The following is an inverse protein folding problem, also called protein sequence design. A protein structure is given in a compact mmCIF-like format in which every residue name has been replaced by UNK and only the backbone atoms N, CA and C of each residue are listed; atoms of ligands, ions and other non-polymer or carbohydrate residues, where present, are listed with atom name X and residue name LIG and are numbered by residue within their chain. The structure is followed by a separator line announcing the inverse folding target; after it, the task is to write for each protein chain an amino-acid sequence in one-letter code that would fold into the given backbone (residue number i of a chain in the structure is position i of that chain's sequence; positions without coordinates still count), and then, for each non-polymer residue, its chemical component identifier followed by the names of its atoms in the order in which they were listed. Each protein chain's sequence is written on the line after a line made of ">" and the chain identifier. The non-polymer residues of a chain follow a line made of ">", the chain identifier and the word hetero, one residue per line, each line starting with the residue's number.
data_IF_301254544613
#
_entry.id   IF_301254544613
#
_cell.length_a   1.000
_cell.length_b   1.000
_cell.length_c   1.000
_cell.angle_alpha   90.00
_cell.angle_beta   90.00
_cell.angle_gamma   90.00
#
_symmetry.space_group_name_H-M   'P 1'
#
loop_
_entity.id
_entity.type
_entity.pdbx_description
1 polymer ?
#
# COMPACT_ATOMS: atom_id res chain seq x y z
N UNK A 1 53.17 27.07 -68.56
CA UNK A 1 53.35 26.04 -67.79
C UNK A 1 52.86 25.93 -66.42
N UNK A 2 51.37 25.00 -65.84
CA UNK A 2 50.60 24.82 -64.76
C UNK A 2 51.08 23.63 -63.81
N UNK A 3 50.95 23.98 -62.75
CA UNK A 3 50.93 23.04 -61.94
C UNK A 3 51.20 23.68 -60.56
N UNK A 4 50.50 22.72 -59.41
CA UNK A 4 49.34 22.80 -59.38
C UNK A 4 48.75 23.33 -57.38
N UNK A 5 48.01 23.66 -57.15
CA UNK A 5 47.22 24.13 -55.59
C UNK A 5 47.40 22.83 -54.60
N UNK A 6 48.07 22.73 -53.76
CA UNK A 6 48.15 21.45 -52.40
C UNK A 6 47.07 21.34 -51.91
N UNK A 7 45.85 20.85 -52.07
CA UNK A 7 45.10 20.35 -50.36
C UNK A 7 44.73 20.75 -49.62
N UNK A 8 43.03 21.03 -49.86
CA UNK A 8 42.38 20.81 -48.79
C UNK A 8 42.49 19.89 -48.22
N UNK A 9 42.58 19.88 -47.17
CA UNK A 9 42.50 18.96 -45.81
C UNK A 9 41.25 19.21 -44.83
N UNK A 10 40.07 18.22 -46.03
CA UNK A 10 39.00 17.62 -44.99
C UNK A 10 38.83 16.71 -44.41
N UNK A 11 38.84 16.87 -43.11
CA UNK A 11 38.25 15.54 -42.27
C UNK A 11 36.79 15.99 -41.70
N UNK A 12 36.16 15.34 -42.76
CA UNK A 12 34.57 14.73 -42.29
C UNK A 12 34.24 13.76 -41.90
N UNK A 13 34.84 13.86 -40.05
CA UNK A 13 34.68 13.06 -39.37
C UNK A 13 33.02 13.11 -39.18
N UNK A 14 32.11 12.47 -39.71
CA UNK A 14 30.65 12.10 -39.05
C UNK A 14 30.97 11.54 -38.01
N UNK A 15 30.44 12.19 -36.22
CA UNK A 15 30.32 11.62 -35.03
C UNK A 15 28.65 10.78 -35.56
N UNK A 16 28.89 9.37 -35.75
CA UNK A 16 27.72 8.95 -35.68
C UNK A 16 27.09 8.70 -34.11
N UNK A 17 26.24 9.75 -33.80
CA UNK A 17 25.74 9.50 -32.34
C UNK A 17 24.91 8.94 -32.12
N UNK A 18 25.26 7.59 -31.78
CA UNK A 18 24.47 6.47 -31.15
C UNK A 18 23.54 6.80 -30.31
N UNK A 19 22.31 6.93 -30.29
CA UNK A 19 21.00 7.52 -29.80
C UNK A 19 20.30 5.92 -28.73
N UNK A 20 21.15 5.64 -27.57
CA UNK A 20 20.79 4.64 -26.68
C UNK A 20 19.49 4.86 -26.19
N UNK A 21 18.42 4.32 -26.98
CA UNK A 21 17.06 4.78 -26.46
C UNK A 21 16.65 3.38 -25.25
N UNK A 22 16.75 3.86 -24.05
CA UNK A 22 16.80 3.05 -22.50
C UNK A 22 14.85 3.28 -22.44
N UNK A 23 14.47 2.14 -23.07
CA UNK A 23 12.73 2.02 -22.40
C UNK A 23 12.19 1.55 -21.08
N UNK A 24 12.10 2.18 -20.23
CA UNK A 24 12.28 1.64 -18.62
C UNK A 24 10.45 1.41 -18.45
N UNK A 25 9.88 -0.60 -18.49
CA UNK A 25 8.98 -0.39 -18.36
C UNK A 25 8.87 -1.03 -16.86
N UNK A 26 7.34 -0.49 -16.05
CA UNK A 26 7.03 -0.67 -14.90
C UNK A 26 5.65 -1.47 -15.05
N UNK A 27 5.71 -2.66 -14.37
CA UNK A 27 4.42 -3.32 -14.23
C UNK A 27 4.63 -4.94 -14.22
N UNK A 28 3.99 -5.26 -14.04
CA UNK A 28 3.65 -6.74 -13.76
C UNK A 28 4.08 -7.59 -15.15
N UNK A 29 3.69 -7.12 -16.40
CA UNK A 29 3.98 -7.48 -17.74
C UNK A 29 5.05 -6.81 -18.76
N UNK A 30 5.84 -7.66 -19.24
CA UNK A 30 6.36 -6.72 -19.98
C UNK A 30 5.81 -6.38 -20.91
N UNK A 31 6.73 -5.59 -21.65
CA UNK A 31 6.67 -4.50 -22.85
C UNK A 31 5.95 -5.49 -23.99
N UNK A 32 5.46 -5.46 -24.99
CA UNK A 32 4.84 -6.86 -25.96
C UNK A 32 6.25 -7.11 -26.99
N UNK A 33 6.95 -6.19 -27.86
CA UNK A 33 8.00 -6.43 -28.11
C UNK A 33 9.25 -7.39 -26.89
N UNK A 34 9.24 -7.51 -25.88
CA UNK A 34 10.12 -7.79 -24.88
C UNK A 34 9.23 -9.55 -24.88
N UNK A 35 8.06 -9.46 -24.88
CA UNK A 35 7.48 -10.71 -24.35
C UNK A 35 7.77 -11.43 -26.26
N UNK A 36 7.39 -10.81 -27.29
CA UNK A 36 8.05 -11.00 -28.25
C UNK A 36 9.28 -11.95 -28.44
N UNK A 37 10.39 -11.15 -27.68
CA UNK A 37 11.86 -11.64 -28.11
C UNK A 37 12.09 -13.29 -27.22
N UNK A 38 10.62 -12.82 -26.39
CA UNK A 38 11.25 -14.34 -25.17
C UNK A 38 9.90 -15.65 -25.96
N UNK A 39 9.57 -15.36 -26.28
CA UNK A 39 8.57 -16.22 -27.69
C UNK A 39 9.52 -17.31 -28.53
N UNK A 40 10.16 -15.88 -29.29
CA UNK A 40 10.94 -16.26 -30.09
C UNK A 40 12.54 -16.94 -30.02
N UNK A 41 12.78 -17.21 -28.66
CA UNK A 41 13.75 -17.70 -28.17
C UNK A 41 13.23 -18.98 -27.39
N UNK A 42 11.99 -19.09 -26.65
CA UNK A 42 11.03 -20.22 -25.94
C UNK A 42 9.70 -20.25 -26.51
N UNK A 43 9.17 -21.15 -27.62
CA UNK A 43 7.92 -21.28 -27.51
C UNK A 43 7.13 -21.42 -25.79
N UNK A 44 5.69 -20.75 -26.05
CA UNK A 44 5.15 -20.52 -25.08
C UNK A 44 5.48 -19.53 -23.97
N UNK A 45 6.67 -19.42 -23.98
CA UNK A 45 7.20 -18.12 -22.81
C UNK A 45 6.20 -17.11 -22.75
N UNK A 46 5.65 -16.61 -23.84
CA UNK A 46 5.23 -15.31 -23.65
C UNK A 46 3.73 -15.54 -22.80
N UNK A 47 2.74 -16.72 -22.72
CA UNK A 47 1.99 -17.15 -22.72
C UNK A 47 2.53 -17.62 -21.17
N UNK A 48 3.46 -18.34 -20.67
CA UNK A 48 3.85 -18.64 -19.65
C UNK A 48 3.89 -17.59 -18.35
N UNK A 49 4.47 -16.38 -19.07
CA UNK A 49 4.97 -14.92 -18.58
C UNK A 49 3.41 -14.57 -17.65
N UNK A 50 2.59 -14.47 -18.81
CA UNK A 50 1.52 -13.75 -18.72
C UNK A 50 0.75 -14.74 -17.88
N UNK A 51 0.19 -15.62 -17.56
CA UNK A 51 -0.07 -16.78 -16.76
C UNK A 51 0.37 -16.39 -15.37
N UNK A 52 1.61 -16.33 -15.23
CA UNK A 52 2.58 -16.11 -14.24
C UNK A 52 1.81 -14.69 -13.21
N UNK A 53 1.95 -13.82 -14.42
CA UNK A 53 1.24 -12.13 -14.20
C UNK A 53 0.12 -12.13 -13.73
N UNK A 54 -1.12 -13.15 -14.54
CA UNK A 54 -2.08 -13.42 -13.69
C UNK A 54 -2.47 -14.20 -12.23
N UNK A 55 -1.88 -15.13 -12.08
CA UNK A 55 -1.84 -16.03 -11.32
C UNK A 55 -1.32 -14.88 -9.65
N UNK A 56 -0.05 -14.07 -9.56
CA UNK A 56 0.42 -13.26 -9.09
C UNK A 56 -0.66 -12.34 -8.43
N UNK A 57 -1.27 -11.83 -9.48
CA UNK A 57 -2.19 -10.46 -9.57
C UNK A 57 -3.62 -11.21 -8.82
N UNK A 58 -3.99 -12.54 -9.17
CA UNK A 58 -5.28 -13.16 -8.34
C UNK A 58 -4.68 -13.34 -6.59
N UNK A 59 -3.34 -13.95 -6.66
CA UNK A 59 -2.95 -14.15 -5.58
C UNK A 59 -2.54 -12.59 -4.38
N UNK A 60 -2.23 -11.82 -4.99
CA UNK A 60 -2.40 -10.11 -4.49
C UNK A 60 -3.83 -9.91 -3.78
N UNK A 61 -4.70 -9.70 -4.87
CA UNK A 61 -5.99 -9.24 -4.68
C UNK A 61 -6.35 -10.62 -3.58
N UNK A 62 -6.40 -11.30 -3.40
CA UNK A 62 -6.94 -12.72 -2.63
C UNK A 62 -6.34 -11.97 -1.28
N UNK A 63 -5.18 -12.07 -1.01
CA UNK A 63 -4.35 -11.37 -0.08
C UNK A 63 -4.78 -10.07 0.32
N UNK A 64 -5.41 -9.32 -0.22
CA UNK A 64 -5.66 -7.74 0.04
C UNK A 64 -6.73 -7.87 0.79
N UNK A 65 -7.90 -8.84 0.29
CA UNK A 65 -9.38 -8.79 0.48
C UNK A 65 -9.25 -9.81 2.35
N UNK A 66 -8.27 -10.85 1.77
CA UNK A 66 -8.07 -11.29 3.51
C UNK A 66 -7.60 -10.60 4.51
N UNK A 67 -6.82 -9.56 4.02
CA UNK A 67 -6.12 -8.48 5.19
C UNK A 67 -7.53 -7.20 5.11
N UNK A 68 -8.51 -7.08 4.11
CA UNK A 68 -9.50 -6.30 4.46
C UNK A 68 -10.40 -7.04 5.77
N UNK A 69 -10.93 -8.26 5.31
CA UNK A 69 -11.78 -8.76 5.77
C UNK A 69 -11.33 -8.96 7.86
N UNK A 70 -9.83 -9.33 7.59
CA UNK A 70 -9.12 -9.33 8.74
C UNK A 70 -9.22 -8.13 9.99
N UNK A 71 -9.09 -7.30 9.48
CA UNK A 71 -8.84 -5.46 9.81
C UNK A 71 -10.59 -5.62 9.97
N UNK A 72 -11.09 -5.83 9.43
CA UNK A 72 -13.38 -5.54 9.38
C UNK A 72 -13.31 -6.11 11.04
N UNK A 73 -12.83 -7.30 10.86
CA UNK A 73 -13.05 -8.19 12.16
C UNK A 73 -12.87 -8.15 13.39
N UNK A 74 -11.32 -7.12 13.31
CA UNK A 74 -10.59 -6.90 14.15
C UNK A 74 -11.22 -5.22 14.91
N UNK A 75 -11.85 -4.52 13.98
CA UNK A 75 -12.23 -3.37 14.44
C UNK A 75 -13.95 -3.87 15.11
N UNK A 76 -14.55 -4.81 14.41
CA UNK A 76 -15.96 -5.57 14.86
C UNK A 76 -15.42 -5.76 16.25
N UNK A 77 -14.39 -6.58 16.50
CA UNK A 77 -14.54 -7.31 18.06
C UNK A 77 -13.88 -6.21 19.04
N UNK A 78 -13.23 -5.14 18.27
CA UNK A 78 -12.86 -3.97 19.34
C UNK A 78 -14.03 -3.41 19.95
N UNK A 79 -14.77 -3.12 19.15
CA UNK A 79 -16.21 -2.01 19.53
C UNK A 79 -17.28 -2.72 20.41
N UNK A 80 -17.42 -4.29 20.07
CA UNK A 80 -17.91 -4.80 20.97
C UNK A 80 -17.77 -5.29 22.07
N UNK A 81 -16.02 -5.49 22.29
CA UNK A 81 -15.45 -5.46 23.35
C UNK A 81 -15.54 -4.01 24.13
N UNK A 82 -15.27 -2.64 23.70
CA UNK A 82 -15.54 -1.29 23.68
C UNK A 82 -17.18 -1.03 24.60
N UNK A 83 -18.03 -1.77 24.06
CA UNK A 83 -19.65 -1.48 24.53
C UNK A 83 -19.80 -2.09 25.74
N UNK A 84 -19.12 -3.86 25.84
CA UNK A 84 -19.12 -4.75 26.78
C UNK A 84 -18.36 -4.04 28.36
N UNK A 85 -17.53 -3.55 28.22
CA UNK A 85 -16.59 -2.54 29.25
C UNK A 85 -17.18 -1.27 29.25
N UNK A 86 -17.41 -0.47 28.84
CA UNK A 86 -18.46 0.32 28.93
C UNK A 86 -19.94 0.40 29.59
N UNK A 87 -20.59 -0.77 29.36
CA UNK A 87 -21.83 -1.07 29.92
C UNK A 87 -21.22 -1.54 31.36
N UNK A 88 -20.42 -2.31 31.32
CA UNK A 88 -20.24 -2.69 32.62
C UNK A 88 -19.62 -1.81 33.52
N UNK A 89 -18.96 -0.97 33.43
CA UNK A 89 -18.79 0.24 33.80
C UNK A 89 -19.96 1.47 34.78
N UNK A 90 -20.78 1.25 33.37
CA UNK A 90 -21.77 2.27 33.98
C UNK A 90 -22.74 1.28 34.47
N UNK A 91 -22.96 0.06 34.72
CA UNK A 91 -23.43 -0.84 35.66
C UNK A 91 -23.04 -0.96 37.13
N UNK A 92 -21.75 -0.68 37.36
CA UNK A 92 -20.82 -0.24 38.76
C UNK A 92 -20.68 1.26 38.88
N UNK A 93 -21.14 2.34 37.87
CA UNK A 93 -21.22 3.61 38.43
C UNK A 93 -22.67 3.46 38.98
N UNK A 94 -23.48 3.18 38.27
CA UNK A 94 -24.76 3.09 39.05
C UNK A 94 -25.14 2.01 40.34
N UNK A 95 -24.64 1.30 40.57
CA UNK A 95 -24.34 0.38 41.84
C UNK A 95 -23.89 1.03 42.91
N UNK A 96 -23.24 2.27 42.32
CA UNK A 96 -22.14 2.93 43.37
C UNK A 96 -23.04 4.03 43.60
N UNK A 97 -24.01 4.72 43.18
CA UNK A 97 -24.95 5.26 43.49
C UNK A 97 -25.86 5.12 44.43
N UNK A 98 -26.88 3.94 44.01
CA UNK A 98 -27.60 3.05 44.89
C UNK A 98 -26.94 3.14 46.05
N UNK A 99 -25.87 2.64 46.41
CA UNK A 99 -25.04 2.52 47.52
C UNK A 99 -24.82 3.89 48.46
N UNK A 100 -24.85 5.13 47.74
CA UNK A 100 -24.68 6.15 48.42
C UNK A 100 -23.21 6.38 48.78
N UNK A 101 -22.51 6.00 47.25
CA UNK A 101 -20.84 6.24 47.43
C UNK A 101 -20.49 7.10 46.06
N UNK A 102 -21.34 8.72 46.25
CA UNK A 102 -21.15 9.88 45.54
C UNK A 102 -19.89 9.59 44.25
N UNK A 103 -18.91 9.84 45.63
CA UNK A 103 -17.71 10.23 45.52
C UNK A 103 -16.88 9.13 44.32
N UNK A 104 -17.22 7.93 44.73
CA UNK A 104 -16.52 6.85 43.62
C UNK A 104 -17.84 6.44 42.15
N UNK A 105 -18.71 6.95 42.30
CA UNK A 105 -19.71 7.31 41.68
C UNK A 105 -19.38 8.51 40.20
N UNK A 106 -19.07 9.53 41.04
CA UNK A 106 -18.38 10.60 40.23
C UNK A 106 -16.73 10.46 39.77
N UNK A 107 -16.12 9.75 40.13
CA UNK A 107 -14.48 9.30 39.66
C UNK A 107 -14.63 8.26 38.68
N UNK A 108 -15.17 7.32 38.53
CA UNK A 108 -15.37 6.34 37.79
C UNK A 108 -16.30 6.22 36.61
N UNK A 109 -16.94 7.42 36.82
CA UNK A 109 -18.11 8.08 35.77
C UNK A 109 -17.22 8.76 34.61
N UNK A 110 -16.52 9.55 35.62
CA UNK A 110 -15.49 10.80 34.77
C UNK A 110 -14.64 9.92 33.85
N UNK A 111 -13.86 9.05 34.97
CA UNK A 111 -12.55 7.88 33.90
C UNK A 111 -12.95 7.70 33.30
N UNK A 112 -14.26 7.26 33.65
CA UNK A 112 -14.91 6.30 32.04
C UNK A 112 -14.88 7.16 30.85
N UNK A 113 -15.55 7.97 31.30
CA UNK A 113 -16.49 9.57 30.06
C UNK A 113 -15.51 9.50 28.79
N UNK A 114 -14.36 9.93 29.82
CA UNK A 114 -13.04 10.76 29.01
C UNK A 114 -12.28 9.28 28.73
N UNK A 115 -11.95 8.55 29.23
CA UNK A 115 -11.64 7.15 28.39
C UNK A 115 -12.25 6.81 27.14
N UNK A 116 -13.19 6.82 27.25
CA UNK A 116 -14.62 6.55 25.95
C UNK A 116 -14.28 7.42 24.86
N UNK A 117 -14.39 8.64 24.93
CA UNK A 117 -14.05 10.00 24.23
C UNK A 117 -12.79 10.04 23.60
N UNK A 118 -11.53 9.96 24.10
CA UNK A 118 -10.24 9.59 24.08
C UNK A 118 -10.36 8.48 22.96
N UNK A 119 -10.62 7.20 23.35
CA UNK A 119 -10.31 6.09 22.31
C UNK A 119 -11.32 6.52 21.08
N UNK A 120 -12.32 7.10 21.01
CA UNK A 120 -12.81 7.28 19.82
C UNK A 120 -12.59 8.39 18.68
N UNK A 121 -11.97 9.38 19.57
CA UNK A 121 -11.10 10.41 18.93
C UNK A 121 -9.72 9.89 18.25
N UNK A 122 -9.13 9.40 19.28
CA UNK A 122 -7.36 8.31 18.75
C UNK A 122 -7.58 7.68 18.00
N UNK A 123 -9.13 6.70 17.99
CA UNK A 123 -9.54 5.63 16.83
C UNK A 123 -9.76 6.32 15.42
N UNK A 124 -10.35 7.84 15.88
CA UNK A 124 -10.61 8.41 14.21
C UNK A 124 -9.23 9.05 13.46
N UNK A 125 -8.30 9.49 14.48
CA UNK A 125 -6.87 10.06 13.47
C UNK A 125 -6.26 9.20 12.52
N UNK A 126 -6.08 9.15 11.43
CA UNK A 126 -5.35 8.60 10.44
C UNK A 126 -3.98 8.60 11.06
N UNK A 127 -4.18 7.25 10.95
CA UNK A 127 -2.86 6.67 11.54
C UNK A 127 -1.61 7.16 10.31
N UNK A 128 -0.80 8.01 10.83
CA UNK A 128 0.69 8.19 9.92
C UNK A 128 1.07 7.29 9.22
N UNK A 129 0.89 6.68 8.11
CA UNK A 129 1.28 5.68 7.52
C UNK A 129 3.14 5.84 7.78
N UNK A 130 3.71 5.01 7.94
CA UNK A 130 5.41 4.96 8.36
C UNK A 130 5.50 5.25 6.74
N UNK A 131 6.56 5.85 6.45
CA UNK A 131 7.11 5.90 5.45
C UNK A 131 8.40 4.76 4.96
#
# INVERSE_FOLDING_TARGET
>A
MANPKPSTFQPEESIEIAQIQRTTFYGPIPHPSILEGYEKIVNGAANRILAMAEANAKHIHALEIKALEIKSAEIKRGQIFGFSIGLAALGVCLYALIVGAHGTATSIGGITLVGLVSAFILGRLPSKKEK
#
